data_IF_281745335896
#
_entry.id   IF_281745335896
#
_cell.length_a   1.000
_cell.length_b   1.000
_cell.length_c   1.000
_cell.angle_alpha   90.00
_cell.angle_beta   90.00
_cell.angle_gamma   90.00
#
_symmetry.space_group_name_H-M   'P 1'
#
loop_
_entity.id
_entity.type
_entity.pdbx_description
1 polymer ?
#
# COMPACT_ATOMS: atom_id res chain seq x y z
N UNK A 1 23.52 1.06 -3.95
CA UNK A 1 21.80 1.32 -4.27
C UNK A 1 21.18 2.28 -3.97
N UNK A 2 20.92 2.68 -3.02
CA UNK A 2 20.04 3.38 -1.95
C UNK A 2 20.16 5.04 -2.60
N UNK A 3 21.41 5.13 -2.05
CA UNK A 3 21.76 6.62 -2.64
C UNK A 3 21.39 7.13 -3.81
N UNK A 4 22.25 6.31 -5.04
CA UNK A 4 21.60 6.37 -6.41
C UNK A 4 20.16 6.35 -6.81
N UNK A 5 19.22 5.71 -6.33
CA UNK A 5 18.03 5.58 -6.29
C UNK A 5 17.41 6.84 -5.87
N UNK A 6 17.56 6.78 -4.66
CA UNK A 6 16.62 8.44 -4.08
C UNK A 6 17.68 9.93 -4.03
N UNK A 7 19.03 9.83 -4.29
CA UNK A 7 19.88 11.24 -4.66
C UNK A 7 19.66 11.20 -6.44
N UNK A 8 20.04 10.10 -7.17
CA UNK A 8 20.34 10.45 -8.45
C UNK A 8 19.25 10.01 -9.34
N UNK A 9 17.91 9.47 -8.91
CA UNK A 9 17.31 9.05 -9.77
C UNK A 9 15.72 9.92 -9.12
N UNK A 10 15.99 10.32 -8.01
CA UNK A 10 14.78 11.45 -7.01
C UNK A 10 13.77 10.38 -7.59
N UNK A 11 13.97 9.11 -6.91
CA UNK A 11 12.43 8.27 -6.64
C UNK A 11 11.92 8.40 -5.08
N UNK A 12 11.22 8.70 -5.03
CA UNK A 12 9.94 9.24 -3.86
C UNK A 12 9.78 7.60 -3.06
N UNK A 13 9.91 6.18 -3.14
CA UNK A 13 9.49 5.45 -2.59
C UNK A 13 10.07 4.30 -3.37
N UNK A 14 10.45 2.99 -2.74
CA UNK A 14 10.41 1.89 -3.01
C UNK A 14 9.94 0.68 -2.47
N UNK A 15 10.11 -0.25 -3.22
CA UNK A 15 9.06 -0.86 -2.35
C UNK A 15 9.42 -3.05 -2.82
N UNK A 16 9.53 -3.58 -2.04
CA UNK A 16 9.97 -5.31 -1.98
C UNK A 16 9.43 -6.38 -1.37
N UNK A 17 9.58 -7.40 -1.47
CA UNK A 17 8.50 -8.51 -1.09
C UNK A 17 9.46 -9.15 0.11
N UNK A 18 10.92 -9.02 0.50
CA UNK A 18 11.87 -9.25 1.78
C UNK A 18 10.69 -8.36 2.81
N UNK A 19 11.36 -8.65 4.37
CA UNK A 19 11.12 -7.96 5.55
C UNK A 19 11.57 -6.72 5.57
N UNK A 20 12.78 -6.86 5.03
CA UNK A 20 13.93 -5.83 5.15
C UNK A 20 14.89 -5.25 4.23
N UNK A 21 15.00 -4.23 3.78
CA UNK A 21 15.83 -3.81 2.66
C UNK A 21 17.05 -3.79 2.61
N UNK A 22 17.66 -4.01 3.99
CA UNK A 22 19.15 -4.83 4.10
C UNK A 22 19.28 -6.08 4.60
N UNK A 23 20.17 -6.35 4.51
CA UNK A 23 20.62 -7.83 5.65
C UNK A 23 21.92 -7.45 6.23
N UNK A 24 21.91 -6.33 6.80
CA UNK A 24 23.06 -5.59 7.54
C UNK A 24 22.81 -5.32 9.34
N UNK A 25 21.77 -6.48 9.46
CA UNK A 25 21.15 -6.57 11.05
C UNK A 25 22.41 -6.88 11.47
N UNK A 26 22.58 -6.29 12.58
CA UNK A 26 21.47 -5.25 13.66
C UNK A 26 21.54 -4.04 13.19
N UNK A 27 22.72 -3.70 12.25
CA UNK A 27 22.56 -1.98 12.04
C UNK A 27 21.66 -1.56 10.91
N UNK A 28 21.40 -2.40 10.37
CA UNK A 28 20.21 -2.18 9.54
C UNK A 28 20.71 -0.60 8.72
N UNK A 29 22.12 -0.08 8.17
CA UNK A 29 22.73 0.66 7.18
C UNK A 29 22.04 1.30 6.25
N UNK A 30 21.10 0.13 5.35
CA UNK A 30 20.77 1.32 4.58
C UNK A 30 19.14 1.56 4.73
N UNK A 31 18.63 0.71 5.80
CA UNK A 31 17.32 1.32 5.80
C UNK A 31 17.32 2.92 7.21
N UNK A 32 18.26 2.42 8.07
CA UNK A 32 19.18 3.64 8.92
C UNK A 32 19.00 5.12 7.99
N UNK A 33 20.19 4.88 6.78
CA UNK A 33 20.18 5.85 6.32
C UNK A 33 18.73 6.32 5.66
N UNK A 34 18.20 5.53 4.95
CA UNK A 34 16.81 5.94 4.31
C UNK A 34 16.10 6.58 5.20
N UNK A 35 15.41 6.09 6.58
CA UNK A 35 14.37 6.64 7.33
C UNK A 35 14.98 7.83 8.06
N UNK A 36 16.39 8.17 8.05
CA UNK A 36 16.89 9.51 8.48
C UNK A 36 17.02 10.40 7.52
N UNK A 37 17.00 10.32 6.73
CA UNK A 37 16.73 11.25 5.19
C UNK A 37 15.34 11.49 5.29
N UNK A 38 14.36 10.95 5.70
CA UNK A 38 13.04 11.60 5.52
C UNK A 38 12.18 10.68 3.94
N UNK A 39 13.15 9.61 3.68
CA UNK A 39 12.41 8.41 2.70
C UNK A 39 11.12 7.77 3.13
N UNK A 40 10.77 7.23 2.27
CA UNK A 40 9.96 6.13 2.98
C UNK A 40 10.03 4.69 1.75
N UNK A 41 9.50 3.45 2.66
CA UNK A 41 10.31 1.92 1.84
C UNK A 41 8.87 1.55 2.26
N UNK A 42 8.48 0.77 1.57
CA UNK A 42 7.60 -0.33 1.33
C UNK A 42 8.27 -2.46 1.58
N UNK A 43 7.89 -2.76 2.69
CA UNK A 43 7.82 -4.34 2.70
C UNK A 43 7.16 -4.96 3.03
N UNK A 44 7.36 -6.34 2.22
CA UNK A 44 6.29 -7.58 2.78
C UNK A 44 5.17 -7.22 1.51
N UNK A 45 5.76 -6.62 0.06
CA UNK A 45 4.68 -6.11 -0.99
C UNK A 45 4.70 -7.69 -1.29
N UNK A 46 3.60 -7.83 -1.47
CA UNK A 46 3.00 -9.23 -2.35
C UNK A 46 2.93 -9.08 -4.06
N UNK A 47 2.62 -9.73 -4.64
CA UNK A 47 2.51 -9.50 -6.77
C UNK A 47 3.03 -9.10 -7.14
N UNK A 48 4.49 -8.70 -6.78
CA UNK A 48 4.98 -7.62 -7.97
C UNK A 48 5.18 -8.07 -9.37
N UNK A 49 5.01 -9.33 -9.28
CA UNK A 49 5.39 -10.04 -10.28
C UNK A 49 3.96 -9.88 -11.54
N UNK A 50 2.78 -9.43 -11.01
CA UNK A 50 1.96 -9.01 -11.62
C UNK A 50 1.65 -7.28 -12.25
N UNK A 51 2.34 -6.87 -11.55
CA UNK A 51 2.15 -5.41 -12.71
C UNK A 51 3.43 -5.25 -13.31
N UNK A 52 3.39 -4.10 -14.51
CA UNK A 52 4.08 -3.66 -15.61
C UNK A 52 5.29 -3.28 -14.69
N UNK A 53 6.49 -3.54 -15.72
CA UNK A 53 7.56 -2.91 -15.42
C UNK A 53 7.57 -1.45 -15.02
N UNK A 54 6.86 -1.14 -15.84
CA UNK A 54 6.62 0.33 -16.16
C UNK A 54 5.32 0.60 -16.36
N UNK A 55 4.64 2.30 -15.99
CA UNK A 55 3.46 2.62 -16.50
C UNK A 55 2.48 2.55 -15.71
N UNK A 56 2.39 2.02 -14.94
CA UNK A 56 1.31 1.21 -13.69
C UNK A 56 1.54 2.92 -12.85
N UNK A 57 0.50 3.36 -12.10
CA UNK A 57 0.11 4.57 -10.83
C UNK A 57 -0.08 3.20 -9.85
N UNK A 58 0.55 3.77 -8.72
CA UNK A 58 0.48 3.31 -7.41
C UNK A 58 -0.93 4.08 -6.66
N UNK A 59 -1.38 3.65 -5.78
CA UNK A 59 -2.44 3.94 -5.13
C UNK A 59 -2.23 3.30 -3.41
N UNK A 60 -1.12 3.99 -2.91
CA UNK A 60 -1.05 4.01 -1.36
C UNK A 60 -1.73 4.02 -0.22
N UNK A 61 -2.68 3.23 0.37
CA UNK A 61 -3.64 3.67 1.48
C UNK A 61 -3.20 2.92 2.94
N UNK A 62 -2.68 4.16 3.26
CA UNK A 62 -2.27 3.94 5.36
C UNK A 62 -2.70 4.75 6.20
N UNK A 63 -3.27 3.99 7.55
CA UNK A 63 -3.27 5.00 8.65
C UNK A 63 -2.49 5.84 8.80
N UNK A 64 -2.47 7.33 9.30
CA UNK A 64 -1.66 8.13 9.93
C UNK A 64 -1.68 8.28 11.40
N UNK A 65 -0.24 7.47 11.93
CA UNK A 65 -0.19 7.19 13.48
C UNK A 65 0.25 8.59 13.56
N UNK A 66 0.28 9.26 14.96
CA UNK A 66 0.99 9.94 15.96
C UNK A 66 1.95 9.90 16.24
N UNK A 67 3.28 9.93 16.15
CA UNK A 67 4.39 8.98 16.32
C UNK A 67 4.74 8.26 16.16
N UNK A 68 3.86 7.39 14.99
CA UNK A 68 4.26 6.29 14.47
C UNK A 68 5.61 5.84 13.53
N UNK A 69 6.13 4.86 13.73
CA UNK A 69 7.46 4.65 12.61
C UNK A 69 7.15 3.65 11.37
N UNK A 70 5.87 3.51 11.38
CA UNK A 70 5.13 2.63 10.48
C UNK A 70 3.99 1.69 10.78
N UNK A 71 3.06 1.43 9.43
CA UNK A 71 1.80 0.44 9.58
C UNK A 71 2.01 0.08 8.47
N UNK A 72 0.61 -0.62 8.37
CA UNK A 72 0.31 -1.87 7.38
C UNK A 72 -0.67 -1.12 6.38
N UNK A 73 0.10 -1.25 4.90
CA UNK A 73 -0.52 -0.21 3.82
C UNK A 73 -1.13 -1.25 2.59
N UNK A 74 -2.15 -0.79 2.44
CA UNK A 74 -2.64 -1.53 1.40
C UNK A 74 -2.38 -0.58 -0.20
N UNK A 75 -1.91 -1.60 -1.04
CA UNK A 75 -1.08 -0.81 -2.52
C UNK A 75 -2.14 -1.72 -3.35
N UNK A 76 -2.53 -0.68 -4.44
CA UNK A 76 -3.46 -1.01 -5.56
C UNK A 76 -2.71 -0.37 -6.94
N UNK A 77 -2.18 -1.10 -8.07
CA UNK A 77 -1.64 -0.98 -9.07
C UNK A 77 -3.05 -0.62 -9.52
N UNK A 78 -2.85 0.95 -10.34
CA UNK A 78 -3.88 0.43 -11.74
C UNK A 78 -2.68 0.89 -13.05
N UNK A 79 -2.94 -0.23 -13.89
CA UNK A 79 -1.82 -0.32 -14.69
C UNK A 79 -2.85 -0.32 -16.17
N UNK A 80 -1.72 -0.35 -17.05
CA UNK A 80 -2.19 0.41 -18.67
C UNK A 80 -3.57 -0.95 -19.00
N UNK A 81 -4.83 -0.64 -19.77
CA UNK A 81 -5.27 -1.19 -20.27
C UNK A 81 -5.69 -2.50 -20.68
N UNK A 82 -3.99 -2.87 -21.59
CA UNK A 82 -3.74 -3.72 -22.47
C UNK A 82 -3.19 -4.70 -21.28
N UNK A 83 -2.98 -4.02 -20.21
CA UNK A 83 -2.00 -5.19 -19.09
C UNK A 83 -2.92 -6.22 -18.86
N UNK A 84 -1.92 -7.67 -18.85
CA UNK A 84 -2.81 -8.92 -19.31
C UNK A 84 -3.17 -10.04 -17.78
N UNK A 85 -2.98 -9.04 -16.80
CA UNK A 85 -3.10 -9.51 -15.40
C UNK A 85 -3.70 -8.69 -13.93
N UNK A 86 -4.11 -7.83 -15.23
CA UNK A 86 -5.42 -6.39 -14.67
C UNK A 86 -6.89 -7.56 -14.29
N UNK A 87 -7.11 -6.82 -12.96
CA UNK A 87 -8.58 -7.07 -13.15
C UNK A 87 -9.73 -5.61 -13.83
N UNK A 88 -10.70 -6.08 -14.71
CA UNK A 88 -11.31 -5.05 -15.44
C UNK A 88 -12.55 -4.61 -14.55
N UNK A 89 -12.47 -3.55 -13.86
CA UNK A 89 -13.33 -2.80 -13.27
C UNK A 89 -14.81 -2.26 -13.88
N UNK A 90 -15.75 -3.40 -14.11
CA UNK A 90 -16.86 -3.07 -14.87
C UNK A 90 -17.91 -1.87 -14.31
N UNK A 91 -17.22 -0.83 -14.58
CA UNK A 91 -18.07 0.13 -14.22
C UNK A 91 -19.55 0.06 -14.52
N UNK A 92 -20.76 -0.99 -13.73
CA UNK A 92 -22.09 -0.87 -14.07
C UNK A 92 -22.78 1.22 -14.14
N UNK A 93 -22.50 1.69 -14.83
CA UNK A 93 -23.07 2.95 -14.76
C UNK A 93 -24.77 3.17 -13.92
N UNK A 94 -24.84 3.57 -12.66
CA UNK A 94 -26.35 3.76 -12.05
C UNK A 94 -26.79 2.01 -10.96
N UNK A 95 -25.61 1.36 -10.78
CA UNK A 95 -26.16 0.80 -9.92
C UNK A 95 -25.32 1.13 -8.28
N UNK A 96 -26.26 1.39 -7.52
CA UNK A 96 -25.76 2.16 -5.93
C UNK A 96 -24.98 1.19 -5.42
N UNK A 97 -23.84 1.27 -4.92
CA UNK A 97 -23.56 0.00 -4.12
C UNK A 97 -24.15 -0.40 -2.63
N UNK A 98 -24.44 -1.74 -3.27
CA UNK A 98 -24.75 -2.27 -1.74
C UNK A 98 -24.56 -1.60 -0.67
N UNK A 99 -25.28 -0.78 -0.08
CA UNK A 99 -25.52 0.15 1.51
C UNK A 99 -26.22 -1.42 1.57
N UNK A 100 -25.52 -1.25 3.91
CA UNK A 100 -26.21 -1.92 4.74
C UNK A 100 -28.07 -1.80 4.25
N UNK A 101 -28.82 -3.13 4.36
CA UNK A 101 -29.96 -2.94 3.72
C UNK A 101 -31.10 -2.36 4.90
N UNK A 102 -30.26 -2.54 6.18
CA UNK A 102 -30.69 -2.11 7.69
C UNK A 102 -29.75 -1.15 8.58
N UNK A 103 -30.56 -0.34 9.14
CA UNK A 103 -29.40 0.73 9.71
C UNK A 103 -28.78 0.06 10.72
N UNK A 104 -27.74 0.28 10.95
CA UNK A 104 -26.55 -0.11 12.10
C UNK A 104 -27.44 0.53 13.37
N UNK A 105 -27.11 -0.59 14.59
CA UNK A 105 -27.62 -0.37 15.86
C UNK A 105 -26.72 -0.71 16.89
N UNK A 106 -25.92 0.03 17.93
CA UNK A 106 -25.06 -0.51 18.76
C UNK A 106 -25.84 -1.17 19.61
N UNK A 107 -25.10 -2.30 20.07
CA UNK A 107 -25.97 -3.79 21.19
C UNK A 107 -24.91 -2.90 22.25
N UNK A 108 -25.52 -3.37 23.52
CA UNK A 108 -25.07 -3.47 24.66
C UNK A 108 -23.79 -3.37 24.80
N UNK A 109 -23.14 -4.79 24.15
CA UNK A 109 -21.63 -4.78 24.29
C UNK A 109 -21.07 -3.90 23.39
N UNK A 110 -21.76 -2.47 22.88
CA UNK A 110 -21.01 -1.71 22.08
C UNK A 110 -20.53 -1.75 21.03
N UNK A 111 -20.68 -3.34 20.41
CA UNK A 111 -21.29 -3.74 19.13
C UNK A 111 -21.81 -3.20 18.05
N UNK A 112 -21.56 -2.47 17.03
CA UNK A 112 -22.45 -2.28 15.53
C UNK A 112 -23.06 -3.18 14.92
N UNK A 113 -24.41 -3.73 15.06
CA UNK A 113 -24.86 -4.70 13.85
C UNK A 113 -26.15 -4.32 12.93
N UNK A 114 -26.44 -4.64 11.86
CA UNK A 114 -27.67 -4.66 11.36
C UNK A 114 -28.77 -4.70 11.93
N UNK A 115 -29.65 -4.23 12.45
CA UNK A 115 -30.98 -4.34 12.77
C UNK A 115 -31.61 -5.01 12.24
N UNK A 116 -32.24 -6.46 12.43
CA UNK A 116 -32.91 -7.29 11.86
C UNK A 116 -34.48 -6.50 12.00
#
# INVERSE_FOLDING_TARGET
ALKYLYLERHVLMHGHEPLDTDNTAPKFVGESWLLKHNFAQAEGVANLDQVPESGALIAIGFAKFEGGTGGFARYIAIAPANWSHGVTIEQQPGAPLPMHQHPLRRGADGVLRESK
#
